data_IF_671056504852
#
_entry.id   IF_671056504852
#
_cell.length_a   1.000
_cell.length_b   1.000
_cell.length_c   1.000
_cell.angle_alpha   90.00
_cell.angle_beta   90.00
_cell.angle_gamma   90.00
#
_symmetry.space_group_name_H-M   'P 1'
#
loop_
_entity.id
_entity.type
_entity.pdbx_description
1 polymer ?
#
# COMPACT_ATOMS: atom_id res chain seq x y z
N UNK A 1 0.24 7.31 14.37
CA UNK A 1 -1.00 6.20 14.07
C UNK A 1 -0.66 5.70 12.66
N UNK A 2 -0.62 4.27 12.49
CA UNK A 2 -0.42 3.40 11.65
C UNK A 2 -0.94 3.23 10.37
N UNK A 3 -0.96 3.03 9.24
CA UNK A 3 -2.00 2.78 8.24
C UNK A 3 -1.28 1.51 7.15
N UNK A 4 -2.38 0.96 6.78
CA UNK A 4 -2.15 -0.47 5.64
C UNK A 4 -2.94 0.74 4.68
N UNK A 5 -2.51 0.24 3.38
CA UNK A 5 -2.54 0.71 2.12
C UNK A 5 -2.64 -0.50 1.11
N UNK A 6 -3.59 -0.73 0.31
CA UNK A 6 -3.35 -1.23 -0.50
C UNK A 6 -3.72 -0.51 -2.18
N UNK A 7 -2.48 -0.24 -2.94
CA UNK A 7 -2.50 -0.01 -4.17
C UNK A 7 -2.64 -0.51 -5.16
N UNK A 8 -3.53 -0.15 -6.32
CA UNK A 8 -3.28 -0.59 -7.68
C UNK A 8 -2.41 -0.38 -8.57
N UNK A 9 -0.98 -0.99 -8.38
CA UNK A 9 -0.20 -0.74 -9.66
C UNK A 9 0.09 -0.83 -11.20
N UNK A 10 -1.13 -1.58 -11.35
CA UNK A 10 -1.23 -1.64 -12.90
C UNK A 10 -1.87 -3.12 -13.33
N UNK A 11 -2.05 -3.45 -14.71
CA UNK A 11 -2.52 -4.63 -14.86
C UNK A 11 -2.18 -5.63 -15.75
N UNK A 12 -2.16 -6.27 -15.43
CA UNK A 12 -1.84 -7.18 -15.76
C UNK A 12 -2.25 -8.19 -17.34
N UNK A 13 -3.31 -7.96 -17.68
CA UNK A 13 -4.38 -8.19 -18.14
C UNK A 13 -5.29 -9.48 -18.11
N UNK A 14 -6.54 -9.57 -18.82
CA UNK A 14 -7.39 -10.39 -18.34
C UNK A 14 -8.04 -10.02 -16.92
N UNK A 15 -8.45 -9.31 -16.71
CA UNK A 15 -8.78 -8.38 -15.65
C UNK A 15 -8.20 -8.43 -14.54
N UNK A 16 -7.24 -8.42 -14.34
CA UNK A 16 -6.49 -9.30 -13.27
C UNK A 16 -5.38 -7.54 -13.03
N UNK A 17 -5.52 -7.58 -11.58
CA UNK A 17 -4.83 -6.07 -11.36
C UNK A 17 -4.04 -6.56 -10.34
N UNK A 18 -2.60 -5.76 -10.66
CA UNK A 18 -1.78 -6.00 -9.44
C UNK A 18 -1.75 -4.92 -8.23
N UNK A 19 -2.33 -6.19 -7.22
CA UNK A 19 -2.25 -4.88 -6.30
C UNK A 19 -1.18 -5.14 -5.18
N UNK A 20 -0.70 -3.81 -4.54
CA UNK A 20 0.66 -3.73 -3.55
C UNK A 20 -0.43 -3.43 -2.11
N UNK A 21 0.28 -3.85 -1.39
CA UNK A 21 0.41 -3.32 -0.01
C UNK A 21 1.50 -2.84 0.94
N UNK A 22 1.00 -1.91 1.35
CA UNK A 22 2.04 -1.08 2.23
C UNK A 22 1.44 -0.20 3.55
N UNK A 23 2.78 -0.24 3.83
CA UNK A 23 2.42 0.00 5.93
C UNK A 23 3.38 0.98 5.85
N UNK A 24 2.36 2.33 6.39
CA UNK A 24 2.84 3.63 6.33
C UNK A 24 2.69 4.31 7.69
N UNK A 25 3.40 4.86 8.71
CA UNK A 25 3.21 5.55 9.69
C UNK A 25 2.57 6.71 9.05
N UNK A 26 1.82 7.44 9.87
CA UNK A 26 1.47 9.17 9.58
C UNK A 26 0.43 9.81 10.82
N UNK A 27 0.05 10.95 10.67
CA UNK A 27 -0.72 11.83 11.53
C UNK A 27 -2.12 12.16 11.41
N UNK A 28 -2.74 11.11 10.57
CA UNK A 28 -3.90 11.29 9.98
C UNK A 28 -3.96 10.78 8.39
N UNK A 29 -4.90 10.19 7.82
CA UNK A 29 -5.45 9.51 7.06
C UNK A 29 -5.37 10.36 5.56
N UNK A 30 -5.69 11.78 5.62
CA UNK A 30 -5.36 12.95 4.52
C UNK A 30 -3.68 12.85 3.97
N UNK A 31 -3.22 13.10 5.26
CA UNK A 31 -1.03 12.91 5.06
C UNK A 31 -0.92 11.61 4.33
N UNK A 32 -1.60 10.85 5.02
CA UNK A 32 -0.90 9.15 4.66
C UNK A 32 -1.53 9.15 2.84
N UNK A 33 -2.87 9.37 2.29
CA UNK A 33 -3.53 9.82 0.55
C UNK A 33 -1.92 10.48 0.98
N UNK A 34 -1.61 11.42 0.94
CA UNK A 34 -0.56 12.24 -0.11
C UNK A 34 0.76 11.55 0.09
N UNK A 35 1.36 11.15 0.93
CA UNK A 35 2.37 10.00 0.98
C UNK A 35 2.10 9.09 0.12
N UNK A 36 0.96 8.11 0.47
CA UNK A 36 0.41 7.19 -0.94
C UNK A 36 0.67 7.42 -2.51
N UNK A 37 0.43 8.58 -2.88
CA UNK A 37 0.56 9.39 -4.31
C UNK A 37 1.58 9.90 -4.62
N UNK A 38 2.46 9.87 -3.70
CA UNK A 38 4.19 9.40 -3.81
C UNK A 38 4.76 8.26 -4.06
N UNK A 39 4.38 7.68 -3.96
CA UNK A 39 4.98 6.04 -3.92
C UNK A 39 5.24 5.35 -5.42
N UNK A 40 6.11 4.81 -5.60
CA UNK A 40 6.69 4.47 -7.02
C UNK A 40 5.43 3.25 -7.30
N UNK A 41 5.03 3.40 -8.58
CA UNK A 41 4.23 2.64 -9.19
C UNK A 41 3.23 2.62 -9.00
N UNK A 42 2.20 4.18 -8.80
CA UNK A 42 1.56 4.43 -7.98
C UNK A 42 0.93 5.72 -9.83
N UNK A 43 -0.04 4.90 -10.36
CA UNK A 43 -0.87 5.95 -11.81
C UNK A 43 -0.82 7.17 -11.08
N UNK A 44 -0.10 8.26 -12.02
CA UNK A 44 0.34 10.00 -11.35
C UNK A 44 -1.26 10.69 -11.84
N UNK A 45 -1.99 9.91 -13.06
CA UNK A 45 -2.54 10.14 -13.71
C UNK A 45 -4.41 9.90 -13.14
N UNK A 46 -4.44 8.72 -12.20
CA UNK A 46 -5.68 7.90 -11.88
C UNK A 46 -5.39 7.90 -10.24
N UNK A 47 -4.37 8.83 -9.50
CA UNK A 47 -3.92 8.27 -8.55
C UNK A 47 -4.96 8.22 -6.86
N UNK A 48 -6.36 8.60 -6.77
CA UNK A 48 -6.92 8.72 -6.20
C UNK A 48 -7.81 7.38 -6.67
N UNK A 49 -8.16 6.84 -7.92
CA UNK A 49 -8.71 5.14 -7.89
C UNK A 49 -7.97 4.23 -7.53
N UNK A 50 -6.20 4.21 -7.90
CA UNK A 50 -5.47 3.25 -7.84
C UNK A 50 -5.33 3.08 -6.29
N UNK A 51 -5.86 3.72 -5.21
CA UNK A 51 -5.76 3.61 -3.65
C UNK A 51 -7.08 2.95 -3.62
N UNK A 52 -6.89 1.84 -3.33
CA UNK A 52 -7.96 0.84 -2.75
C UNK A 52 -8.63 0.95 -1.57
N UNK A 53 -7.67 0.91 -0.89
CA UNK A 53 -7.72 1.04 0.70
C UNK A 53 -6.92 1.64 1.73
N UNK A 54 -7.50 2.67 2.39
CA UNK A 54 -6.84 3.47 3.70
C UNK A 54 -7.39 2.60 4.55
N UNK A 55 -6.69 2.25 5.77
CA UNK A 55 -7.32 1.68 6.63
C UNK A 55 -6.53 1.79 8.18
N UNK A 56 -6.54 2.60 9.12
CA UNK A 56 -5.93 2.51 9.73
C UNK A 56 -5.59 1.07 10.80
N UNK A 57 -4.38 0.86 11.53
CA UNK A 57 -4.37 -0.45 12.06
C UNK A 57 -3.52 -0.35 13.17
N UNK A 58 -3.49 -1.08 13.96
CA UNK A 58 -2.64 -1.08 15.58
C UNK A 58 -1.30 -1.60 15.43
N UNK A 59 -0.22 -1.08 15.97
CA UNK A 59 0.95 -0.74 16.19
C UNK A 59 1.61 -2.44 16.10
N UNK A 60 0.75 -3.46 16.78
CA UNK A 60 1.46 -5.20 16.21
C UNK A 60 0.69 -5.69 14.91
N UNK A 61 -0.32 -4.91 14.13
CA UNK A 61 -0.68 -5.34 12.98
C UNK A 61 0.63 -4.55 11.94
N UNK A 62 1.49 -3.26 12.16
CA UNK A 62 1.87 -2.48 11.77
C UNK A 62 3.55 -3.43 10.93
N UNK A 63 3.99 -4.05 12.87
CA UNK A 63 4.55 -4.45 12.62
C UNK A 63 5.18 -5.92 12.11
N UNK A 64 3.74 -6.43 12.31
CA UNK A 64 3.20 -7.62 11.76
C UNK A 64 3.46 -7.53 10.41
N UNK A 65 2.98 -6.75 9.80
CA UNK A 65 3.06 -6.57 8.27
C UNK A 65 4.15 -6.12 7.65
N UNK A 66 4.82 -5.38 8.60
CA UNK A 66 6.77 -5.22 7.92
C UNK A 66 7.40 -6.31 7.75
N UNK A 67 7.32 -7.19 8.99
CA UNK A 67 7.84 -8.31 8.69
C UNK A 67 7.27 -9.54 7.57
N UNK A 68 6.12 -9.39 7.46
CA UNK A 68 5.56 -10.69 6.60
C UNK A 68 6.22 -10.04 5.31
N UNK A 69 5.87 -8.98 4.90
CA UNK A 69 6.54 -8.20 3.62
C UNK A 69 8.08 -8.07 3.24
N UNK A 70 8.70 -8.23 4.38
CA UNK A 70 10.28 -8.51 4.48
C UNK A 70 10.50 -9.65 4.13
N UNK A 71 9.65 -10.63 4.98
CA UNK A 71 9.56 -12.45 4.52
C UNK A 71 9.75 -12.52 3.05
N UNK A 72 8.63 -12.34 2.75
CA UNK A 72 8.20 -12.39 1.09
C UNK A 72 9.07 -11.68 -0.03
N UNK A 73 9.53 -10.51 0.59
CA UNK A 73 10.57 -10.04 0.30
C UNK A 73 11.98 -10.74 -0.19
N UNK A 74 12.71 -11.76 0.69
CA UNK A 74 13.46 -12.59 1.20
C UNK A 74 13.38 -13.95 0.31
N UNK A 75 12.04 -14.45 0.13
CA UNK A 75 11.96 -15.56 -0.29
C UNK A 75 10.89 -15.94 -2.20
N UNK A 76 10.92 -14.56 -2.93
CA UNK A 76 10.52 -14.42 -3.78
C UNK A 76 11.13 -15.22 -5.23
N UNK A 77 10.35 -16.28 -5.53
CA UNK A 77 10.38 -16.81 -6.89
C UNK A 77 9.65 -15.91 -7.53
#
# INVERSE_FOLDING_TARGET
MFYKLIIECGHMGAGNALDRIWFIKGENPLAVLQKARALPRVKRKETTLAIKLIKEITREEYISGINSKRATARYGY
#
